data_IF_140228718973
#
_entry.id   IF_140228718973
#
_cell.length_a   1.000
_cell.length_b   1.000
_cell.length_c   1.000
_cell.angle_alpha   90.00
_cell.angle_beta   90.00
_cell.angle_gamma   90.00
#
_symmetry.space_group_name_H-M   'P 1'
#
loop_
_entity.id
_entity.type
_entity.pdbx_description
1 polymer ?
#
# COMPACT_ATOMS: atom_id res chain seq x y z
N UNK A 1 0.61 17.38 6.51
CA UNK A 1 2.50 17.35 6.53
C UNK A 1 2.66 16.99 7.69
N UNK A 2 3.91 15.54 7.63
CA UNK A 2 4.49 15.60 8.39
C UNK A 2 5.57 16.66 9.18
N UNK A 3 5.77 15.86 10.91
CA UNK A 3 6.81 16.56 10.90
C UNK A 3 8.07 16.58 10.59
N UNK A 4 8.32 15.11 10.33
CA UNK A 4 9.62 14.74 10.19
C UNK A 4 9.56 13.92 9.12
N UNK A 5 10.64 13.37 8.28
CA UNK A 5 10.76 12.51 7.34
C UNK A 5 10.48 11.27 7.96
N UNK A 6 10.92 10.78 9.06
CA UNK A 6 10.93 9.88 10.13
C UNK A 6 9.45 8.71 9.83
N UNK A 7 8.53 10.01 10.19
CA UNK A 7 6.92 9.98 10.27
C UNK A 7 6.34 9.68 9.18
N UNK A 8 6.78 9.96 8.06
CA UNK A 8 6.28 10.01 6.48
C UNK A 8 6.80 8.42 6.21
N UNK A 9 8.05 8.40 6.72
CA UNK A 9 8.48 6.84 6.32
C UNK A 9 8.26 5.97 7.08
N UNK A 10 7.33 6.07 8.42
CA UNK A 10 6.90 4.78 9.05
C UNK A 10 5.59 4.66 8.47
N UNK A 11 4.73 5.89 8.10
CA UNK A 11 3.39 6.02 7.34
C UNK A 11 3.21 4.94 5.79
N UNK A 12 4.55 4.76 5.22
CA UNK A 12 4.68 4.11 3.90
C UNK A 12 4.91 3.04 4.41
N UNK A 13 6.06 2.36 5.45
CA UNK A 13 6.27 0.95 5.75
C UNK A 13 5.05 0.46 6.29
N UNK A 14 4.17 1.22 6.99
CA UNK A 14 2.72 0.68 7.58
C UNK A 14 1.80 0.33 6.38
N UNK A 15 1.82 1.05 5.10
CA UNK A 15 0.85 0.59 4.34
C UNK A 15 1.46 -0.27 3.54
N UNK A 16 2.98 -0.55 3.48
CA UNK A 16 3.67 -1.21 2.10
C UNK A 16 3.55 -2.43 3.03
N UNK A 17 3.41 -2.99 4.44
CA UNK A 17 3.60 -3.81 5.31
C UNK A 17 2.18 -4.80 4.94
N UNK A 18 0.84 -3.52 4.99
CA UNK A 18 -0.38 -4.34 4.83
C UNK A 18 -0.50 -4.78 3.60
N UNK A 19 0.37 -3.71 2.51
CA UNK A 19 -0.26 -4.15 1.03
C UNK A 19 0.35 -5.53 0.98
N UNK A 20 1.62 -5.70 1.42
CA UNK A 20 2.33 -7.03 0.99
C UNK A 20 1.65 -8.44 1.61
N UNK A 21 0.73 -8.23 3.12
CA UNK A 21 -0.44 -8.87 3.32
C UNK A 21 -1.21 -9.73 2.50
N UNK A 22 -1.53 -8.44 1.35
CA UNK A 22 -2.30 -9.26 0.78
C UNK A 22 -1.99 -9.44 -1.20
N UNK A 23 -1.12 -9.22 -1.24
CA UNK A 23 0.04 -9.70 -2.05
C UNK A 23 0.08 -11.53 -2.44
N UNK A 24 -0.07 -12.23 -3.20
CA UNK A 24 0.23 -13.65 -3.43
C UNK A 24 1.14 -13.68 -5.12
N UNK A 25 1.67 -14.68 -4.53
CA UNK A 25 2.90 -15.01 -6.06
C UNK A 25 3.90 -13.65 -6.38
N UNK A 26 4.33 -14.20 -7.20
CA UNK A 26 5.54 -13.22 -7.67
C UNK A 26 5.22 -11.73 -7.62
N UNK A 27 3.89 -11.22 -7.58
CA UNK A 27 3.72 -9.77 -7.62
C UNK A 27 4.02 -9.17 -6.34
N UNK A 28 4.72 -9.28 -5.47
CA UNK A 28 4.88 -9.21 -4.50
C UNK A 28 6.79 -8.80 -4.21
N UNK A 29 7.50 -10.24 -4.93
CA UNK A 29 8.75 -9.56 -5.18
C UNK A 29 9.49 -8.63 -6.43
N UNK A 30 8.27 -8.78 -7.40
CA UNK A 30 8.30 -7.62 -8.77
C UNK A 30 8.34 -6.07 -7.89
N UNK A 31 7.19 -6.10 -7.25
CA UNK A 31 7.29 -4.80 -6.46
C UNK A 31 7.94 -4.96 -5.90
N UNK A 32 8.76 -5.68 -4.78
CA UNK A 32 10.09 -5.03 -3.92
C UNK A 32 11.36 -4.61 -4.80
N UNK A 33 11.33 -5.35 -6.45
CA UNK A 33 12.04 -4.96 -7.15
C UNK A 33 12.53 -3.47 -7.40
N UNK A 34 11.23 -2.79 -7.26
CA UNK A 34 11.21 -1.66 -8.36
C UNK A 34 11.22 -0.65 -7.07
N UNK A 35 11.80 -0.81 -5.43
CA UNK A 35 11.34 0.08 -4.44
C UNK A 35 12.95 0.16 -4.05
N UNK A 36 13.07 1.40 -3.20
CA UNK A 36 14.38 1.12 -2.49
C UNK A 36 14.52 -0.03 -1.42
N UNK A 37 15.63 -0.33 -1.32
CA UNK A 37 16.00 -1.72 -0.27
C UNK A 37 15.21 -1.77 0.99
N UNK A 38 15.13 -0.43 1.55
CA UNK A 38 14.54 -0.37 2.82
C UNK A 38 13.01 -0.59 3.10
N UNK A 39 12.50 -0.34 1.64
CA UNK A 39 11.01 -0.55 1.51
C UNK A 39 10.83 -1.67 1.05
N UNK A 40 11.36 -2.50 -0.07
CA UNK A 40 11.67 -3.98 -0.60
C UNK A 40 11.73 -4.74 0.52
N UNK A 41 12.67 -4.55 1.70
CA UNK A 41 12.58 -5.83 2.74
C UNK A 41 11.30 -6.11 3.46
N UNK A 42 10.26 -4.86 3.20
CA UNK A 42 9.28 -5.10 3.79
C UNK A 42 8.25 -6.07 3.24
N UNK A 43 8.30 -6.01 1.53
CA UNK A 43 7.88 -6.94 1.32
C UNK A 43 7.87 -8.35 0.90
N UNK A 44 9.27 -8.67 1.30
CA UNK A 44 9.95 -10.01 0.87
C UNK A 44 9.77 -11.06 2.45
N UNK A 45 9.16 -10.45 3.12
CA UNK A 45 8.27 -11.68 4.48
C UNK A 45 7.52 -10.86 5.17
N UNK A 46 6.19 -10.61 4.18
CA UNK A 46 5.05 -10.08 4.79
C UNK A 46 4.45 -11.72 5.85
N UNK A 47 3.26 -10.88 6.65
CA UNK A 47 2.54 -11.99 7.28
C UNK A 47 1.31 -12.33 6.76
N UNK A 48 0.94 -13.14 5.85
CA UNK A 48 0.21 -12.98 4.93
C UNK A 48 -1.61 -12.45 5.82
N UNK A 49 -2.34 -12.15 5.38
CA UNK A 49 -3.67 -11.43 5.52
C UNK A 49 -4.36 -12.90 5.40
N UNK A 50 -5.40 -13.19 6.52
CA UNK A 50 -6.49 -14.67 6.03
C UNK A 50 -7.34 -14.13 5.18
N UNK A 51 -8.26 -12.74 5.51
CA UNK A 51 -9.19 -12.37 4.77
C UNK A 51 -8.29 -11.29 3.76
N UNK A 52 -8.89 -10.99 2.58
CA UNK A 52 -8.80 -9.42 1.82
C UNK A 52 -9.73 -8.54 2.85
N UNK A 53 -8.79 -7.75 3.08
CA UNK A 53 -9.46 -6.57 3.56
C UNK A 53 -10.26 -5.59 2.34
N UNK A 54 -11.39 -4.87 2.63
CA UNK A 54 -11.78 -4.01 1.07
C UNK A 54 -11.04 -2.39 1.83
N UNK A 55 -11.10 -1.96 0.79
CA UNK A 55 -10.36 -0.41 0.55
C UNK A 55 -11.05 0.38 2.13
N UNK A 56 -11.82 0.58 2.81
CA UNK A 56 -12.10 1.25 3.77
C UNK A 56 -11.74 0.43 4.70
N UNK A 57 -11.50 -1.03 4.64
CA UNK A 57 -11.19 -1.85 6.14
C UNK A 57 -9.59 -1.58 6.19
N UNK A 58 -9.25 -1.20 4.65
CA UNK A 58 -7.34 -1.00 4.97
C UNK A 58 -6.63 0.27 5.59
N UNK A 59 -7.92 1.29 5.31
CA UNK A 59 -7.81 2.46 5.73
C UNK A 59 -7.53 2.69 7.16
N UNK A 60 -8.78 2.00 7.92
CA UNK A 60 -8.72 1.40 9.18
C UNK A 60 -7.77 0.85 9.70
N UNK A 61 -7.65 -0.31 8.80
CA UNK A 61 -6.23 -1.24 9.88
C UNK A 61 -4.98 -0.07 9.86
N UNK A 62 -4.23 0.76 8.31
CA UNK A 62 -3.39 1.47 8.26
C UNK A 62 -3.94 2.51 9.79
N UNK A 63 -4.60 3.04 10.08
CA UNK A 63 -4.83 4.10 11.01
C UNK A 63 -4.80 3.92 12.38
N UNK A 64 -4.87 2.15 12.58
CA UNK A 64 -4.73 1.74 13.75
C UNK A 64 -3.49 1.35 14.44
N UNK A 65 -2.51 1.30 13.19
CA UNK A 65 -0.75 0.53 13.01
C UNK A 65 -0.41 1.78 13.34
N UNK A 66 -0.69 3.34 13.13
CA UNK A 66 0.08 4.61 13.45
C UNK A 66 -0.79 5.57 14.18
N UNK A 67 0.41 5.84 15.45
CA UNK A 67 0.32 6.50 16.42
C UNK A 67 -0.10 7.36 16.22
N UNK A 68 -1.38 8.21 16.50
CA UNK A 68 -2.03 9.78 16.68
C UNK A 68 -2.94 9.68 15.03
N UNK A 69 -2.62 8.50 14.37
CA UNK A 69 -3.76 8.52 12.84
C UNK A 69 -4.85 8.80 13.24
N UNK A 70 -5.86 9.30 11.89
CA UNK A 70 -7.31 9.13 11.99
C UNK A 70 -7.48 7.96 10.72
N UNK A 71 -8.71 7.69 10.82
CA UNK A 71 -9.07 7.63 9.17
C UNK A 71 -8.89 8.05 8.02
N UNK A 72 -9.38 9.66 8.67
CA UNK A 72 -8.97 10.84 7.26
C UNK A 72 -7.56 10.56 7.16
N UNK A 73 -6.10 10.78 8.48
CA UNK A 73 -4.70 11.25 7.64
C UNK A 73 -4.44 9.57 7.11
N UNK A 74 -4.89 8.77 7.48
CA UNK A 74 -4.08 7.00 6.95
C UNK A 74 -5.02 7.37 5.47
N UNK A 75 -6.00 7.22 5.18
CA UNK A 75 -6.84 7.49 3.61
C UNK A 75 -5.65 8.17 2.99
N UNK A 76 -5.20 9.27 3.40
CA UNK A 76 -3.79 10.66 2.28
C UNK A 76 -2.83 9.89 2.47
N UNK A 77 -2.63 9.23 3.48
CA UNK A 77 -1.05 8.25 3.33
C UNK A 77 -0.96 7.03 2.32
N UNK A 78 -2.21 6.39 2.50
CA UNK A 78 -2.52 5.30 1.77
C UNK A 78 -2.55 5.58 0.38
N UNK A 79 -3.34 6.67 -0.06
CA UNK A 79 -3.20 6.73 -1.10
C UNK A 79 -1.63 7.40 -1.50
N UNK A 80 -1.11 8.80 -1.06
CA UNK A 80 0.40 9.29 -1.38
C UNK A 80 0.91 7.63 -1.43
N UNK A 81 1.38 6.67 -1.03
CA UNK A 81 2.06 5.34 -1.02
C UNK A 81 1.59 4.87 -2.30
N UNK A 82 0.26 4.28 -2.33
CA UNK A 82 -0.43 3.62 -3.30
C UNK A 82 -0.55 4.45 -5.23
N UNK A 83 0.11 5.60 -4.99
CA UNK A 83 0.37 6.06 -5.97
C UNK A 83 1.65 6.08 -6.37
N UNK A 84 2.66 6.37 -5.20
CA UNK A 84 4.60 6.35 -5.30
C UNK A 84 4.34 4.92 -6.18
N UNK A 85 3.18 3.44 -5.33
CA UNK A 85 4.09 2.25 -5.65
C UNK A 85 3.66 2.36 -6.80
N UNK A 86 2.46 2.66 -7.44
CA UNK A 86 1.76 2.58 -8.37
C UNK A 86 2.96 2.72 -10.08
N UNK A 87 3.61 4.03 -9.85
CA UNK A 87 4.27 5.08 -10.34
C UNK A 87 5.81 4.08 -10.49
N UNK A 88 6.44 3.60 -9.40
CA UNK A 88 7.51 2.56 -9.16
C UNK A 88 6.78 1.22 -9.90
N UNK A 89 5.96 0.65 -9.67
CA UNK A 89 6.08 -0.45 -10.30
C UNK A 89 5.92 -0.86 -11.97
N UNK A 90 5.16 0.18 -12.03
CA UNK A 90 4.80 0.49 -13.62
C UNK A 90 3.60 0.02 -13.78
N UNK A 91 3.34 0.46 -14.96
CA UNK A 91 1.56 -0.58 -15.44
C UNK A 91 1.09 -1.62 -15.07
N UNK A 92 1.77 -2.64 -16.07
CA UNK A 92 1.60 -4.15 -15.51
C UNK A 92 1.56 -4.34 -14.36
N UNK A 93 2.56 -4.24 -13.94
CA UNK A 93 2.58 -4.55 -12.37
C UNK A 93 1.72 -4.27 -11.02
N UNK A 94 1.43 -3.03 -11.59
CA UNK A 94 -0.02 -2.25 -10.97
C UNK A 94 -1.23 -3.17 -11.18
N UNK A 95 -1.30 -3.04 -12.49
CA UNK A 95 -2.93 -4.03 -12.82
C UNK A 95 -2.45 -5.20 -12.37
N UNK A 96 -1.64 -6.44 -12.22
CA UNK A 96 -1.52 -7.36 -11.59
C UNK A 96 -1.94 -7.17 -10.05
N UNK A 97 -1.11 -6.43 -9.49
CA UNK A 97 -1.68 -5.76 -7.98
C UNK A 97 -3.07 -5.68 -7.63
N UNK A 98 -3.49 -4.58 -8.99
CA UNK A 98 -5.61 -4.49 -8.80
C UNK A 98 -5.86 -5.82 -8.96
N UNK A 99 -6.21 -6.92 -9.44
CA UNK A 99 -6.45 -7.91 -9.59
C UNK A 99 -6.41 -9.09 -8.63
N UNK A 100 -5.37 -8.94 -7.49
CA UNK A 100 -5.19 -9.24 -5.98
C UNK A 100 -6.26 -8.70 -5.08
N UNK A 101 -6.59 -7.59 -5.22
CA UNK A 101 -7.55 -6.76 -4.53
C UNK A 101 -8.89 -6.36 -4.15
N UNK A 102 -9.87 -6.66 -3.35
CA UNK A 102 -11.05 -6.06 -3.50
C UNK A 102 -11.35 -5.24 -4.30
N UNK A 103 -12.77 -4.85 -5.17
CA UNK A 103 -12.93 -3.71 -5.78
C UNK A 103 -12.59 -2.62 -5.14
N UNK A 104 -12.82 -1.31 -5.76
CA UNK A 104 -12.62 -0.02 -5.46
C UNK A 104 -11.10 0.43 -4.64
N UNK A 105 -10.04 -0.89 -5.02
CA UNK A 105 -8.73 -0.53 -4.90
C UNK A 105 -8.45 0.37 -5.55
N UNK A 106 -8.62 0.29 -6.59
CA UNK A 106 -7.86 1.04 -7.93
C UNK A 106 -8.01 3.09 -7.35
N UNK A 107 -9.65 3.24 -7.01
CA UNK A 107 -9.24 4.63 -6.05
C UNK A 107 -8.54 4.79 -5.59
N UNK A 108 -8.01 4.39 -4.63
CA UNK A 108 -6.80 4.29 -3.50
C UNK A 108 -5.56 4.60 -4.25
N UNK A 109 -5.37 3.72 -5.80
CA UNK A 109 -4.20 4.16 -6.29
C UNK A 109 -3.61 5.62 -7.21
N UNK A 110 -5.12 6.47 -6.86
CA UNK A 110 -5.44 7.93 -8.01
C UNK A 110 -5.48 7.28 -9.22
N UNK A 111 -5.97 5.98 -9.48
CA UNK A 111 -6.67 5.78 -10.90
C UNK A 111 -8.38 5.97 -10.66
N UNK A 112 -8.27 7.72 -11.19
CA UNK A 112 -9.81 7.56 -11.23
C UNK A 112 -10.08 6.75 -12.66
N UNK A 113 -11.27 5.86 -12.62
CA UNK A 113 -11.49 5.23 -13.63
C UNK A 113 -12.05 5.96 -14.87
N UNK A 114 -11.02 5.89 -15.82
CA UNK A 114 -11.05 6.69 -16.81
C UNK A 114 -12.35 5.98 -18.01
N UNK A 115 -13.48 6.49 -17.84
CA UNK A 115 -14.64 5.72 -18.50
C UNK A 115 -14.37 5.71 -19.63
#
# INVERSE_FOLDING_TARGET
>A
AYATTEEAERAARTVLALLGAHLVGGVRAELAARLPEEFALILLNPLQAREPLSPERFVRATAAWIEGATERTAAWDVGAVFSVAADAAGEEVTRRILLQLPAGYDLLFGRTQLA
#
